data_IF_818232554384
#
_entry.id   IF_818232554384
#
_cell.length_a   1.000
_cell.length_b   1.000
_cell.length_c   1.000
_cell.angle_alpha   90.00
_cell.angle_beta   90.00
_cell.angle_gamma   90.00
#
_symmetry.space_group_name_H-M   'P 1'
#
loop_
_entity.id
_entity.type
_entity.pdbx_description
1 polymer ?
#
# COMPACT_ATOMS: atom_id res chain seq x y z
N UNK A 1 -5.48 6.39 26.31
CA UNK A 1 -6.43 8.04 26.24
C UNK A 1 -6.35 8.10 24.79
N UNK A 2 -7.22 7.95 23.66
CA UNK A 2 -6.72 8.27 22.39
C UNK A 2 -7.43 10.16 22.24
N UNK A 3 -6.58 10.37 21.50
CA UNK A 3 -6.21 11.98 21.52
C UNK A 3 -6.97 12.54 20.25
N UNK A 4 -8.11 12.96 20.26
CA UNK A 4 -9.50 13.23 19.14
C UNK A 4 -8.78 14.55 18.63
N UNK A 5 -7.75 15.35 19.05
CA UNK A 5 -7.46 16.63 18.80
C UNK A 5 -6.11 16.84 17.81
N UNK A 6 -5.25 15.64 17.72
CA UNK A 6 -4.24 14.99 16.87
C UNK A 6 -4.75 14.97 15.05
N UNK A 7 -5.95 14.45 14.75
CA UNK A 7 -6.81 14.09 13.81
C UNK A 7 -6.76 15.53 13.03
N UNK A 8 -7.35 16.01 13.68
CA UNK A 8 -7.87 17.36 13.01
C UNK A 8 -6.90 18.25 12.30
N UNK A 9 -5.41 17.95 12.05
CA UNK A 9 -4.57 18.71 11.42
C UNK A 9 -3.78 17.48 10.30
N UNK A 10 -4.61 16.92 9.85
CA UNK A 10 -3.66 16.08 8.56
C UNK A 10 -4.08 16.23 7.90
N UNK A 11 -2.87 17.24 6.78
CA UNK A 11 -3.46 17.31 5.60
C UNK A 11 -3.71 16.32 4.73
N UNK A 12 -5.10 16.84 3.60
CA UNK A 12 -5.77 16.35 3.58
C UNK A 12 -5.50 16.28 2.00
N UNK A 13 -4.37 15.69 0.88
CA UNK A 13 -4.30 16.24 -0.22
C UNK A 13 -5.41 15.53 -1.34
N UNK A 14 -6.13 16.23 -1.97
CA UNK A 14 -7.43 15.80 -2.72
C UNK A 14 -6.70 15.74 -4.05
N UNK A 15 -5.95 14.46 -4.51
CA UNK A 15 -5.19 13.92 -5.60
C UNK A 15 -6.10 12.85 -6.35
N UNK A 16 -6.77 13.24 -6.97
CA UNK A 16 -6.53 11.82 -8.28
C UNK A 16 -5.91 11.55 -9.36
N UNK A 17 -5.02 10.87 -9.80
CA UNK A 17 -3.85 10.13 -10.47
C UNK A 17 -4.88 9.26 -11.23
N UNK A 18 -5.18 9.80 -12.44
CA UNK A 18 -5.30 9.34 -14.10
C UNK A 18 -4.40 7.60 -13.87
N UNK A 19 -5.09 6.53 -14.60
CA UNK A 19 -4.20 5.71 -15.04
C UNK A 19 -3.61 5.70 -16.16
N UNK A 20 -4.06 6.51 -16.88
CA UNK A 20 -3.78 7.12 -18.20
C UNK A 20 -2.64 8.35 -18.39
N UNK A 21 -2.47 8.44 -16.80
CA UNK A 21 -1.61 10.12 -16.75
C UNK A 21 -1.04 9.97 -15.60
N UNK A 22 -0.20 8.86 -15.04
CA UNK A 22 0.40 8.96 -13.91
C UNK A 22 1.62 9.96 -13.19
N UNK A 23 1.66 10.58 -14.04
CA UNK A 23 2.97 11.54 -14.09
C UNK A 23 2.68 12.76 -13.28
N UNK A 24 1.90 13.21 -14.61
CA UNK A 24 1.04 14.40 -13.71
C UNK A 24 0.43 14.65 -12.02
N UNK A 25 -0.69 12.96 -12.27
CA UNK A 25 -0.67 12.69 -10.88
C UNK A 25 0.31 12.56 -9.69
N UNK A 26 1.14 12.32 -10.15
CA UNK A 26 2.21 11.88 -8.80
C UNK A 26 3.35 13.88 -8.79
N UNK A 27 3.45 14.27 -9.93
CA UNK A 27 3.86 15.81 -9.71
C UNK A 27 2.84 16.90 -9.05
N UNK A 28 1.90 16.15 -8.98
CA UNK A 28 0.37 17.04 -7.53
C UNK A 28 1.09 16.79 -6.24
N UNK A 29 0.91 15.32 -6.13
CA UNK A 29 1.22 14.92 -4.95
C UNK A 29 3.00 15.74 -4.38
N UNK A 30 3.62 15.53 -5.19
CA UNK A 30 4.75 15.90 -4.67
C UNK A 30 5.23 17.68 -4.81
N UNK A 31 4.47 17.99 -5.14
CA UNK A 31 4.41 19.71 -4.84
C UNK A 31 3.38 20.04 -3.91
N UNK A 32 2.17 19.13 -3.74
CA UNK A 32 1.72 19.39 -1.99
C UNK A 32 2.26 18.72 -0.83
N UNK A 33 3.50 17.90 -1.21
CA UNK A 33 3.93 17.38 -0.01
C UNK A 33 5.32 18.16 0.25
N UNK A 34 5.81 18.92 -1.19
CA UNK A 34 7.05 19.62 -0.92
C UNK A 34 6.60 20.83 -1.88
N UNK A 35 6.00 21.52 -1.50
CA UNK A 35 6.00 22.91 -2.57
C UNK A 35 7.09 23.90 -2.90
N UNK A 36 8.59 23.67 -2.62
CA UNK A 36 9.64 24.17 -2.77
C UNK A 36 10.48 23.23 -4.25
N UNK A 37 10.04 22.22 -4.31
CA UNK A 37 10.85 21.35 -5.89
C UNK A 37 10.61 21.86 -6.74
N UNK A 38 11.12 22.27 -7.65
CA UNK A 38 11.13 22.78 -8.89
C UNK A 38 10.67 21.74 -10.16
N UNK A 39 9.82 21.87 -10.73
CA UNK A 39 9.00 20.78 -12.01
C UNK A 39 10.73 20.00 -12.56
N UNK A 40 11.17 21.22 -13.02
CA UNK A 40 12.32 20.62 -14.05
C UNK A 40 13.46 20.13 -13.28
N UNK A 41 13.52 19.69 -11.60
CA UNK A 41 14.29 19.06 -11.04
C UNK A 41 14.08 17.83 -10.63
N UNK A 42 12.76 17.76 -10.89
CA UNK A 42 12.47 16.38 -10.64
C UNK A 42 12.59 15.53 -12.13
N UNK A 43 13.06 14.03 -12.08
CA UNK A 43 13.25 13.72 -13.02
C UNK A 43 12.87 12.00 -12.64
N UNK A 44 11.44 12.22 -13.35
CA UNK A 44 11.02 10.38 -13.45
C UNK A 44 11.89 9.87 -14.57
N UNK A 45 12.61 9.01 -13.54
CA UNK A 45 13.69 8.20 -14.39
C UNK A 45 13.09 6.60 -15.02
N UNK A 46 12.14 6.91 -15.48
CA UNK A 46 12.01 5.48 -16.25
C UNK A 46 12.38 5.13 -16.85
N UNK A 47 13.75 4.27 -16.25
CA UNK A 47 14.53 3.31 -16.67
C UNK A 47 13.62 2.24 -17.22
N UNK A 48 13.50 1.65 -18.45
CA UNK A 48 13.32 0.71 -19.44
C UNK A 48 13.99 0.49 -19.62
N UNK A 49 15.06 -0.44 -18.65
CA UNK A 49 15.91 -1.38 -19.19
C UNK A 49 15.45 -2.86 -19.21
N UNK A 50 15.58 -2.99 -20.90
CA UNK A 50 15.91 -4.52 -21.41
C UNK A 50 17.01 -5.69 -20.37
N UNK A 51 16.97 -5.25 -19.15
CA UNK A 51 17.52 -6.04 -17.75
C UNK A 51 16.20 -7.07 -17.19
N UNK A 52 15.39 -7.43 -17.38
CA UNK A 52 13.95 -8.20 -17.18
C UNK A 52 14.24 -9.51 -17.38
N UNK A 53 15.34 -9.54 -17.93
CA UNK A 53 15.87 -11.24 -18.44
C UNK A 53 17.35 -11.76 -17.90
N UNK A 54 17.77 -10.84 -16.74
CA UNK A 54 19.22 -11.18 -15.85
C UNK A 54 19.21 -11.12 -14.67
N UNK A 55 18.20 -10.52 -14.00
CA UNK A 55 17.88 -10.67 -12.18
C UNK A 55 17.40 -11.70 -11.78
N UNK A 56 16.86 -12.41 -12.16
CA UNK A 56 16.42 -13.81 -11.93
C UNK A 56 15.41 -13.45 -10.49
N UNK A 57 15.63 -11.82 -9.82
CA UNK A 57 14.61 -11.85 -9.02
C UNK A 57 13.41 -10.81 -9.85
N UNK A 58 12.31 -11.34 -10.98
CA UNK A 58 11.57 -10.89 -10.84
C UNK A 58 10.78 -10.70 -9.91
N UNK A 59 10.04 -9.41 -10.06
CA UNK A 59 9.23 -9.39 -8.74
C UNK A 59 7.82 -10.42 -9.18
N UNK A 60 7.95 -11.64 -9.14
CA UNK A 60 7.18 -12.29 -9.06
C UNK A 60 6.57 -12.53 -7.91
N UNK A 61 5.82 -11.65 -7.29
CA UNK A 61 4.76 -11.74 -6.02
C UNK A 61 3.76 -12.54 -6.58
N UNK A 62 4.16 -13.68 -6.05
CA UNK A 62 2.50 -14.89 -6.04
C UNK A 62 1.91 -14.75 -5.51
N UNK A 63 0.83 -13.63 -5.31
CA UNK A 63 -0.59 -13.77 -4.87
C UNK A 63 -1.45 -14.42 -4.88
N UNK A 64 -1.07 -15.38 -5.21
CA UNK A 64 -1.56 -16.72 -5.07
C UNK A 64 -0.99 -17.87 -3.40
N UNK A 65 0.09 -17.00 -2.68
CA UNK A 65 0.77 -17.43 -1.56
C UNK A 65 -0.16 -16.50 -0.76
N UNK A 66 -0.67 -15.35 -1.00
CA UNK A 66 -1.42 -14.29 0.41
C UNK A 66 -2.55 -15.63 0.93
N UNK A 67 -2.08 -15.40 2.66
CA UNK A 67 -2.69 -16.19 3.24
C UNK A 67 -4.40 -15.91 3.28
N UNK A 68 -5.12 -17.24 2.93
CA UNK A 68 -6.75 -17.62 2.96
C UNK A 68 -7.26 -17.06 4.22
N UNK A 69 -8.97 -16.92 4.25
CA UNK A 69 -9.32 -16.52 5.67
C UNK A 69 -8.85 -17.52 6.62
N UNK A 70 -9.00 -18.91 6.63
CA UNK A 70 -8.71 -19.97 7.35
C UNK A 70 -7.41 -19.30 8.03
N UNK A 71 -6.10 -19.31 7.15
CA UNK A 71 -4.95 -18.68 7.87
C UNK A 71 -4.90 -17.76 9.05
N UNK A 72 -5.42 -16.37 7.99
CA UNK A 72 -5.52 -14.97 9.02
C UNK A 72 -6.85 -15.20 10.16
N UNK A 73 -7.33 -16.12 9.98
CA UNK A 73 -8.42 -15.85 11.41
C UNK A 73 -7.43 -16.73 12.34
N UNK A 74 -6.86 -18.28 12.00
CA UNK A 74 -6.03 -18.87 13.07
C UNK A 74 -4.62 -17.93 13.79
N UNK A 75 -4.21 -17.53 12.75
CA UNK A 75 -3.09 -15.88 13.07
C UNK A 75 -3.43 -15.23 14.07
N UNK A 76 -4.75 -14.68 13.74
CA UNK A 76 -5.57 -13.72 14.47
C UNK A 76 -5.89 -14.18 16.12
N UNK A 77 -6.28 -16.03 15.93
CA UNK A 77 -6.61 -15.98 17.22
C UNK A 77 -5.29 -16.47 18.01
N UNK A 78 -4.16 -16.38 17.36
CA UNK A 78 -3.15 -16.99 18.45
C UNK A 78 -2.74 -15.64 18.94
N UNK A 79 -2.83 -14.46 17.84
CA UNK A 79 -2.47 -13.18 18.49
C UNK A 79 -2.73 -12.46 19.71
N UNK A 80 -4.48 -12.65 19.24
CA UNK A 80 -5.30 -12.16 20.66
C UNK A 80 -5.20 -13.21 21.66
N UNK A 81 -5.23 -14.31 21.21
CA UNK A 81 -5.32 -15.53 22.56
C UNK A 81 -3.70 -15.14 23.39
N UNK A 82 -2.69 -14.24 22.92
CA UNK A 82 -1.28 -14.36 23.69
C UNK A 82 -1.72 -12.63 23.85
N UNK A 83 -2.35 -11.81 23.41
CA UNK A 83 -2.68 -10.42 24.21
C UNK A 83 -3.17 -10.09 24.79
N UNK A 84 -4.52 -11.22 24.96
CA UNK A 84 -5.52 -10.50 26.12
C UNK A 84 -5.28 -11.95 27.40
N UNK A 85 -4.42 -12.65 26.92
CA UNK A 85 -4.38 -13.57 28.17
C UNK A 85 -5.34 -14.84 28.12
N UNK A 86 -5.94 -14.67 26.81
CA UNK A 86 -7.26 -15.55 27.23
C UNK A 86 -8.16 -16.08 25.95
N UNK A 87 -8.67 -16.87 25.78
CA UNK A 87 -9.23 -16.99 24.00
C UNK A 87 -10.16 -15.86 23.51
N UNK A 88 -9.98 -15.21 22.36
CA UNK A 88 -11.39 -14.23 21.59
C UNK A 88 -12.25 -14.94 21.41
N UNK A 89 -12.99 -14.36 21.82
CA UNK A 89 -14.12 -14.68 20.85
C UNK A 89 -14.43 -14.44 19.17
N UNK A 90 -15.36 -15.40 18.92
CA UNK A 90 -15.39 -15.07 17.01
C UNK A 90 -15.64 -13.60 16.72
N UNK A 91 -16.44 -12.73 17.48
CA UNK A 91 -16.76 -11.59 17.37
C UNK A 91 -15.27 -11.02 17.10
N UNK A 92 -14.77 -10.79 17.91
CA UNK A 92 -13.32 -10.21 18.00
C UNK A 92 -12.60 -10.61 17.37
N UNK A 93 -12.13 -12.04 16.86
CA UNK A 93 -11.37 -12.20 15.50
C UNK A 93 -12.32 -11.85 14.61
N UNK A 94 -13.15 -11.89 13.88
CA UNK A 94 -13.77 -11.30 12.84
C UNK A 94 -13.74 -9.61 12.63
N UNK A 95 -13.82 -9.00 13.86
CA UNK A 95 -13.46 -7.27 14.20
C UNK A 95 -12.07 -7.50 13.56
N UNK A 96 -11.08 -7.94 14.17
CA UNK A 96 -9.63 -7.59 13.52
C UNK A 96 -9.49 -8.30 12.34
N UNK A 97 -9.76 -9.49 11.23
CA UNK A 97 -10.17 -9.28 10.61
C UNK A 97 -10.28 -8.64 9.35
N UNK A 98 -11.78 -7.59 9.72
CA UNK A 98 -11.98 -7.16 9.28
C UNK A 98 -11.36 -5.60 8.83
N UNK A 99 -10.49 -5.81 10.03
CA UNK A 99 -9.19 -4.16 10.56
C UNK A 99 -8.48 -4.72 9.29
N UNK A 100 -7.71 -5.66 9.65
CA UNK A 100 -6.74 -6.05 9.01
C UNK A 100 -6.70 -6.17 7.48
N UNK A 101 -7.46 -6.58 6.83
CA UNK A 101 -7.66 -6.35 5.57
C UNK A 101 -8.07 -5.09 5.09
N UNK A 102 -9.07 -4.26 5.95
CA UNK A 102 -8.96 -2.76 5.30
C UNK A 102 -7.14 -2.36 5.17
N UNK A 103 -6.31 -2.10 6.04
CA UNK A 103 -5.08 -2.03 6.37
C UNK A 103 -4.11 -2.71 5.04
N UNK A 104 -4.68 -3.61 4.29
CA UNK A 104 -3.85 -4.10 3.24
C UNK A 104 -4.28 -3.32 1.70
N UNK A 105 -5.12 -2.25 1.99
CA UNK A 105 -5.28 -1.32 1.12
C UNK A 105 -3.93 -0.06 1.19
N UNK A 106 -4.08 -0.04 2.39
CA UNK A 106 -2.82 1.09 3.07
C UNK A 106 -1.89 0.69 2.83
N UNK A 107 -1.55 -0.92 2.90
CA UNK A 107 -0.41 -1.21 2.35
C UNK A 107 0.38 -1.05 1.30
N UNK A 108 -0.67 -1.62 0.35
CA UNK A 108 -0.07 -1.38 -1.03
C UNK A 108 0.17 0.06 -1.41
N UNK A 109 -0.60 0.42 -0.96
CA UNK A 109 -0.31 2.66 -1.33
C UNK A 109 0.83 2.82 -0.51
N UNK A 110 1.26 2.78 0.59
CA UNK A 110 2.24 2.89 1.48
C UNK A 110 3.36 2.40 0.60
N UNK A 111 3.82 1.62 0.27
CA UNK A 111 4.50 0.70 -0.30
C UNK A 111 5.07 0.96 -2.08
N UNK A 112 3.63 1.48 -2.77
CA UNK A 112 4.24 1.98 -3.99
C UNK A 112 4.68 3.44 -4.07
N UNK A 113 4.05 3.61 -3.06
CA UNK A 113 4.36 5.17 -3.30
C UNK A 113 5.93 5.40 -2.52
N UNK A 114 6.36 4.38 -1.43
CA UNK A 114 7.68 4.59 -1.19
C UNK A 114 8.51 4.02 -2.55
N UNK A 115 8.12 3.16 -3.13
CA UNK A 115 9.17 2.61 -4.19
C UNK A 115 9.38 3.20 -5.22
N UNK A 116 8.68 4.52 -5.66
CA UNK A 116 8.10 5.47 -6.78
C UNK A 116 9.48 6.44 -6.10
N UNK A 117 9.62 6.84 -4.47
CA UNK A 117 10.49 7.84 -3.79
C UNK A 117 11.60 6.65 -3.52
N UNK A 118 12.30 5.75 -3.87
CA UNK A 118 13.43 5.27 -3.84
C UNK A 118 14.03 5.02 -5.03
N UNK A 119 12.88 4.55 -6.28
CA UNK A 119 13.66 5.24 -7.50
C UNK A 119 14.50 5.87 -7.78
N UNK A 120 14.43 7.21 -7.21
CA UNK A 120 15.01 8.46 -7.29
C UNK A 120 16.21 8.79 -6.37
N UNK A 121 16.20 8.00 -5.30
CA UNK A 121 16.85 8.42 -3.47
C UNK A 121 17.86 7.38 -3.23
N UNK A 122 17.45 5.54 -3.80
CA UNK A 122 18.29 4.54 -3.39
C UNK A 122 19.56 4.42 -4.61
N UNK A 123 20.57 3.80 -3.56
CA UNK A 123 21.63 3.72 -4.18
C UNK A 123 21.66 1.84 -4.18
N UNK A 124 20.59 1.20 -3.99
CA UNK A 124 20.26 -0.05 -3.98
C UNK A 124 19.86 -0.27 -4.98
N UNK A 125 20.49 -1.47 -6.22
CA UNK A 125 20.23 -2.15 -7.02
C UNK A 125 18.68 -2.95 -7.45
N UNK A 126 17.41 -2.13 -7.47
CA UNK A 126 16.45 -2.98 -7.38
C UNK A 126 15.04 -2.19 -7.87
N UNK A 127 14.59 -3.35 -8.61
CA UNK A 127 13.80 -2.41 -9.85
C UNK A 127 12.19 -1.79 -9.03
N UNK A 128 12.48 -1.09 -8.20
CA UNK A 128 11.51 -0.04 -7.68
C UNK A 128 10.30 0.47 -8.13
N UNK A 129 10.05 0.56 -9.56
CA UNK A 129 9.17 1.03 -10.45
C UNK A 129 8.43 0.07 -10.95
N UNK A 130 9.18 -1.01 -11.23
CA UNK A 130 8.41 -2.40 -11.68
C UNK A 130 7.87 -2.77 -10.12
N UNK A 131 8.16 -2.68 -8.71
CA UNK A 131 7.86 -2.97 -7.87
C UNK A 131 6.38 -2.20 -7.49
N UNK A 132 6.39 -0.86 -7.31
CA UNK A 132 5.63 0.42 -7.35
C UNK A 132 4.22 -0.32 -8.32
N UNK A 133 4.76 -0.50 -9.42
CA UNK A 133 3.54 -1.09 -10.35
C UNK A 133 2.55 -2.17 -9.97
N UNK A 134 3.47 -3.40 -9.71
CA UNK A 134 2.96 -3.97 -9.00
C UNK A 134 2.03 -4.12 -7.91
N UNK A 135 2.37 -3.27 -7.12
CA UNK A 135 1.90 -2.88 -5.42
C UNK A 135 0.55 -1.61 -6.13
N UNK A 136 0.82 -0.90 -6.77
CA UNK A 136 -0.86 -0.48 -7.00
C UNK A 136 -1.50 -0.92 -8.21
N UNK A 137 -1.66 -2.01 -8.64
CA UNK A 137 -2.45 -2.89 -9.25
C UNK A 137 -3.23 -3.27 -8.30
N UNK A 138 -2.46 -4.32 -7.29
CA UNK A 138 -3.10 -4.97 -6.29
C UNK A 138 -3.87 -4.23 -5.47
N UNK A 139 -3.18 -2.95 -4.96
CA UNK A 139 -4.32 -2.21 -4.49
C UNK A 139 -5.72 -1.72 -5.12
N UNK A 140 -5.07 -1.26 -6.79
CA UNK A 140 -6.98 -0.96 -7.09
C UNK A 140 -7.47 -2.30 -7.37
N UNK A 141 -6.77 -3.59 -7.61
CA UNK A 141 -7.96 -5.04 -7.08
C UNK A 141 -8.77 -5.35 -5.92
N UNK A 142 -7.86 -5.00 -4.98
CA UNK A 142 -8.20 -5.17 -3.74
C UNK A 142 -9.04 -4.13 -3.26
N UNK A 143 -9.28 -3.14 -3.79
CA UNK A 143 -10.09 -1.64 -4.05
C UNK A 143 -11.68 -1.98 -4.23
N UNK A 144 -11.75 -2.77 -5.27
CA UNK A 144 -13.06 -3.20 -5.96
C UNK A 144 -13.88 -3.92 -5.56
N UNK A 145 -12.74 -4.85 -4.73
CA UNK A 145 -14.06 -6.13 -3.55
C UNK A 145 -13.91 -5.51 -2.53
N UNK A 146 -13.12 -4.44 -1.64
CA UNK A 146 -13.43 -4.18 0.29
C UNK A 146 -14.04 -2.89 -0.23
N UNK A 147 -14.72 -2.65 -1.50
CA UNK A 147 -15.81 -1.51 -1.15
C UNK A 147 -17.18 -2.16 -1.14
N UNK A 148 -17.12 -3.53 -1.48
CA UNK A 148 -18.40 -4.22 -1.11
C UNK A 148 -18.37 -4.99 0.47
N UNK A 149 -17.56 -4.51 1.02
CA UNK A 149 -17.18 -4.98 2.64
C UNK A 149 -18.12 -3.72 3.57
N UNK A 150 -18.19 -2.64 3.07
CA UNK A 150 -18.86 -1.58 3.33
C UNK A 150 -20.41 -1.54 3.93
N UNK A 151 -20.61 -2.60 5.47
CA UNK A 151 -21.83 -2.89 5.95
C UNK A 151 -23.16 -2.52 5.06
N UNK A 152 -23.72 -3.61 4.40
CA UNK A 152 -25.10 -3.58 4.59
C UNK A 152 -25.51 -3.63 5.86
N UNK A 153 -25.52 -1.78 6.26
CA UNK A 153 -26.86 -2.11 7.79
C UNK A 153 -28.17 -2.02 7.17
#
# INVERSE_FOLDING_TARGET
>A
MYDKDKVRNVPHVEVTVDEDDVETGALKILQTIRPEWHKDTVQFKLQVLDSALYSGMGLDLDYSLYPDKAFQTEWITAYLTEYNERPPTEEEVEDLYVQVNRFVLASHLFWAIWACIQAEHSYINFDYLGYAMVRFKEYFARKATCSILGRSS
#
